data_IF_517258195547
#
_entry.id   IF_517258195547
#
_cell.length_a   1.000
_cell.length_b   1.000
_cell.length_c   1.000
_cell.angle_alpha   90.00
_cell.angle_beta   90.00
_cell.angle_gamma   90.00
#
_symmetry.space_group_name_H-M   'P 1'
#
loop_
_entity.id
_entity.type
_entity.pdbx_description
1 polymer ?
#
# COMPACT_ATOMS: atom_id res chain seq x y z
N UNK A 1 -17.64 -18.93 -17.05
CA UNK A 1 -17.84 -17.34 -16.64
C UNK A 1 -16.45 -17.58 -16.37
N UNK A 2 -15.71 -16.28 -16.30
CA UNK A 2 -14.68 -16.00 -15.48
C UNK A 2 -15.49 -14.96 -14.46
N UNK A 3 -15.20 -15.47 -13.31
CA UNK A 3 -16.12 -14.47 -12.44
C UNK A 3 -15.03 -13.13 -12.17
N UNK A 4 -15.67 -12.05 -12.58
CA UNK A 4 -15.10 -11.23 -12.33
C UNK A 4 -15.22 -10.45 -11.25
N UNK A 5 -14.43 -10.43 -10.29
CA UNK A 5 -14.67 -9.88 -9.12
C UNK A 5 -14.90 -8.49 -9.26
N UNK A 6 -15.79 -7.81 -8.25
CA UNK A 6 -16.98 -6.95 -8.13
C UNK A 6 -16.07 -5.37 -7.72
N UNK A 7 -15.73 -4.56 -8.55
CA UNK A 7 -14.97 -3.13 -7.98
C UNK A 7 -14.43 -3.25 -6.64
N UNK A 8 -15.62 -3.56 -5.59
CA UNK A 8 -15.31 -3.12 -3.72
C UNK A 8 -14.09 -4.05 -3.79
N UNK A 9 -14.81 -5.43 -3.85
CA UNK A 9 -13.80 -6.90 -3.62
C UNK A 9 -12.24 -6.41 -4.06
N UNK A 10 -12.26 -6.14 -5.22
CA UNK A 10 -10.95 -5.93 -5.99
C UNK A 10 -10.28 -5.07 -5.15
N UNK A 11 -11.16 -3.81 -5.22
CA UNK A 11 -10.33 -2.34 -4.08
C UNK A 11 -9.71 -2.86 -2.53
N UNK A 12 -10.20 -3.71 -2.20
CA UNK A 12 -9.94 -4.10 -0.86
C UNK A 12 -8.70 -5.30 -0.85
N UNK A 13 -9.17 -6.36 -1.86
CA UNK A 13 -8.02 -7.09 -2.27
C UNK A 13 -7.32 -6.80 -2.96
N UNK A 14 -6.83 -5.29 -3.08
CA UNK A 14 -5.15 -4.92 -3.78
C UNK A 14 -4.27 -4.88 -2.17
N UNK A 15 -4.75 -4.16 -0.96
CA UNK A 15 -4.29 -4.09 -0.16
C UNK A 15 -3.91 -5.58 0.82
N UNK A 16 -4.40 -6.76 0.70
CA UNK A 16 -4.25 -7.77 1.16
C UNK A 16 -3.41 -8.54 1.81
N UNK A 17 -2.68 -8.06 0.66
CA UNK A 17 -1.07 -8.82 1.00
C UNK A 17 0.22 -7.29 0.73
N UNK A 18 -0.15 -6.39 0.64
CA UNK A 18 0.74 -4.88 0.59
C UNK A 18 0.63 -4.84 -0.90
N UNK A 19 1.93 -4.90 -1.20
CA UNK A 19 2.57 -3.82 -2.48
C UNK A 19 2.22 -5.89 -3.23
N UNK A 20 2.22 -7.14 -2.98
CA UNK A 20 2.34 -7.92 -3.53
C UNK A 20 0.83 -8.27 -4.78
N UNK A 21 -0.51 -7.98 -3.63
CA UNK A 21 -1.80 -8.31 -4.22
C UNK A 21 -1.56 -6.66 -5.22
N UNK A 22 -1.31 -5.56 -4.45
CA UNK A 22 -1.29 -4.05 -5.25
C UNK A 22 -0.49 -4.58 -6.86
N UNK A 23 0.21 -5.16 -6.84
CA UNK A 23 1.25 -5.55 -8.19
C UNK A 23 -0.06 -6.41 -8.99
N UNK A 24 -0.41 -7.40 -8.26
CA UNK A 24 -1.61 -8.43 -9.13
C UNK A 24 -3.05 -7.56 -9.76
N UNK A 25 -3.27 -6.74 -8.45
CA UNK A 25 -4.50 -5.59 -9.07
C UNK A 25 -4.18 -4.56 -10.22
N UNK A 26 -3.38 -4.64 -10.15
CA UNK A 26 -2.60 -3.61 -11.05
C UNK A 26 -3.19 -3.44 -12.45
N UNK A 27 -2.57 -5.51 -12.57
CA UNK A 27 -2.56 -5.68 -13.71
C UNK A 27 -4.00 -6.95 -14.32
N UNK A 28 -4.73 -7.52 -13.24
CA UNK A 28 -6.29 -8.44 -13.17
C UNK A 28 -6.95 -7.18 -13.38
N UNK A 29 -6.85 -6.29 -12.41
CA UNK A 29 -7.93 -5.11 -12.22
C UNK A 29 -7.80 -3.98 -13.58
N UNK A 30 -6.81 -3.85 -14.45
CA UNK A 30 -6.58 -2.45 -15.03
C UNK A 30 -7.69 -1.93 -16.06
N UNK A 31 -8.59 -2.74 -15.73
CA UNK A 31 -9.59 -2.56 -16.91
C UNK A 31 -10.77 -1.32 -16.11
N UNK A 32 -10.51 -1.19 -14.61
CA UNK A 32 -11.11 -0.62 -13.31
C UNK A 32 -10.38 0.72 -12.99
N UNK A 33 -10.97 1.95 -13.71
CA UNK A 33 -9.89 2.92 -12.95
C UNK A 33 -9.61 2.95 -11.36
N UNK A 34 -10.49 2.84 -10.56
CA UNK A 34 -10.73 2.72 -9.38
C UNK A 34 -9.97 1.64 -8.79
N UNK A 35 -10.33 0.53 -9.36
CA UNK A 35 -9.27 -0.68 -9.19
C UNK A 35 -7.73 -0.70 -9.10
N UNK A 36 -7.56 0.05 -10.54
CA UNK A 36 -5.75 0.36 -10.84
C UNK A 36 -5.42 1.06 -9.54
N UNK A 37 -6.59 2.28 -9.20
CA UNK A 37 -5.35 3.42 -8.34
C UNK A 37 -5.35 2.64 -6.89
N UNK A 38 -6.34 2.14 -6.56
CA UNK A 38 -5.88 1.44 -5.26
C UNK A 38 -4.82 0.46 -5.15
N UNK A 39 -4.80 -0.22 -6.41
CA UNK A 39 -3.55 -1.46 -6.44
C UNK A 39 -1.94 -0.47 -6.76
N UNK A 40 -2.17 0.50 -7.50
CA UNK A 40 -0.91 1.23 -7.87
C UNK A 40 -0.86 1.69 -6.48
N UNK A 41 -1.67 2.69 -5.58
CA UNK A 41 -1.39 3.46 -4.06
C UNK A 41 -1.42 2.25 -2.53
N UNK A 42 -1.32 0.44 -3.44
CA UNK A 42 -0.95 -0.27 -2.27
C UNK A 42 0.62 -0.47 -2.82
N UNK A 43 1.17 -0.66 -3.98
CA UNK A 43 2.14 -0.56 -4.37
C UNK A 43 3.55 -0.01 -3.88
N UNK A 44 2.70 1.96 -3.89
CA UNK A 44 3.31 2.69 -3.62
C UNK A 44 3.72 2.80 -1.99
N UNK A 45 2.56 2.34 -1.14
CA UNK A 45 3.04 2.88 0.36
C UNK A 45 3.73 1.49 0.85
N UNK A 46 3.41 0.48 0.50
CA UNK A 46 3.68 -0.96 0.97
C UNK A 46 5.07 -0.56 0.94
N UNK A 47 5.29 -0.44 -0.93
CA UNK A 47 6.84 -0.80 -0.90
C UNK A 47 7.65 0.45 -0.26
N UNK A 48 7.10 1.87 -0.41
CA UNK A 48 7.88 2.59 0.48
C UNK A 48 8.04 2.02 2.02
N UNK A 49 7.15 1.34 2.63
CA UNK A 49 7.46 1.14 4.01
C UNK A 49 8.56 -0.16 4.06
N UNK A 50 8.73 -1.36 3.27
CA UNK A 50 9.63 -2.52 2.78
C UNK A 50 10.43 -1.40 2.60
N UNK A 51 10.93 -0.74 2.22
CA UNK A 51 12.12 0.35 1.46
C UNK A 51 12.32 0.64 3.23
N UNK A 52 11.54 1.39 4.17
CA UNK A 52 12.12 2.27 5.11
C UNK A 52 12.59 1.38 6.17
N UNK A 53 11.38 -0.31 5.98
CA UNK A 53 12.46 -1.63 6.86
C UNK A 53 13.71 -1.91 6.73
N UNK A 54 14.06 -1.81 5.39
CA UNK A 54 15.43 -2.63 5.31
C UNK A 54 16.59 -1.10 5.56
N UNK A 55 16.21 0.04 5.22
CA UNK A 55 16.88 1.20 5.62
C UNK A 55 17.24 0.72 7.38
N UNK A 56 16.07 0.82 7.78
CA UNK A 56 16.02 0.15 9.56
C UNK A 56 17.10 -0.92 9.90
N UNK A 57 17.08 -1.67 9.26
CA UNK A 57 17.80 -3.22 9.37
C UNK A 57 19.09 -2.94 9.40
N UNK A 58 19.68 -2.23 7.72
CA UNK A 58 20.92 -1.99 7.80
C UNK A 58 21.26 -1.17 9.23
N UNK A 59 20.56 0.07 9.48
CA UNK A 59 21.08 0.97 10.59
C UNK A 59 20.94 0.25 11.76
N UNK A 60 20.21 -0.65 12.13
CA UNK A 60 20.77 -1.31 13.20
C UNK A 60 21.69 -2.40 13.61
N UNK A 61 21.85 -3.03 11.94
CA UNK A 61 23.07 -3.57 11.94
C UNK A 61 24.71 -3.04 12.31
N UNK A 62 24.23 -1.39 11.74
CA UNK A 62 25.54 -0.26 12.18
C UNK A 62 26.41 -0.32 13.51
N UNK A 63 25.29 0.35 14.35
CA UNK A 63 24.82 1.53 15.00
C UNK A 63 25.50 0.56 16.33
N UNK A 64 25.18 -0.82 16.46
CA UNK A 64 26.10 -1.73 17.76
C UNK A 64 25.14 -1.46 18.93
N UNK A 65 25.20 -0.89 20.26
CA UNK A 65 24.70 -0.75 21.62
C UNK A 65 23.27 -0.02 21.05
N UNK A 66 24.06 0.99 20.47
CA UNK A 66 22.39 2.04 19.72
C UNK A 66 21.58 1.57 18.78
N UNK A 67 21.36 0.16 18.45
CA UNK A 67 20.73 -0.77 17.52
C UNK A 67 18.95 -0.15 17.99
N UNK A 68 19.10 -0.58 19.51
CA UNK A 68 17.35 -0.34 19.92
C UNK A 68 17.01 0.94 19.78
N UNK A 69 17.21 2.10 19.41
CA UNK A 69 17.09 3.27 18.65
C UNK A 69 16.40 2.67 17.20
N UNK A 70 17.15 2.26 16.63
CA UNK A 70 16.68 1.28 15.31
C UNK A 70 15.73 0.82 15.12
N UNK A 71 15.16 -0.21 16.49
CA UNK A 71 14.57 -1.21 16.63
C UNK A 71 12.97 -0.35 16.83
N UNK A 72 13.34 0.62 17.58
CA UNK A 72 11.88 1.54 18.13
C UNK A 72 11.11 1.85 17.18
N UNK A 73 11.87 2.48 16.01
CA UNK A 73 11.89 3.60 14.58
C UNK A 73 10.83 2.34 13.82
N UNK A 74 11.48 1.19 13.90
CA UNK A 74 10.80 -0.36 12.89
C UNK A 74 9.43 -0.81 14.03
N UNK A 75 9.65 -0.76 14.95
CA UNK A 75 8.12 -1.00 15.59
C UNK A 75 7.40 0.34 15.44
N UNK A 76 7.85 1.22 15.56
CA UNK A 76 6.57 2.95 15.23
C UNK A 76 6.55 2.62 13.87
N UNK A 77 7.35 2.58 12.98
CA UNK A 77 6.79 2.37 11.34
C UNK A 77 6.12 0.93 11.37
N UNK A 78 6.16 0.43 11.78
CA UNK A 78 5.24 -1.06 11.69
C UNK A 78 3.82 -0.77 12.57
N UNK A 79 3.52 0.14 13.30
CA UNK A 79 2.39 0.27 13.86
C UNK A 79 1.69 1.01 13.11
N UNK A 80 2.59 2.15 12.57
CA UNK A 80 2.43 3.51 11.68
C UNK A 80 1.31 2.50 10.32
N UNK A 81 2.18 1.63 9.72
CA UNK A 81 1.64 1.04 8.75
C UNK A 81 0.69 0.28 8.78
N UNK A 82 0.53 -0.68 9.86
CA UNK A 82 -0.22 -0.98 10.32
C UNK A 82 -2.13 -0.58 10.44
N UNK A 83 -1.73 0.96 11.22
CA UNK A 83 -2.63 1.36 11.13
C UNK A 83 -3.22 2.01 9.64
N UNK A 84 -2.72 2.13 8.47
CA UNK A 84 -3.03 2.99 7.16
C UNK A 84 -3.51 1.99 6.87
N UNK A 85 -2.77 0.60 6.82
CA UNK A 85 -3.60 -0.69 5.94
C UNK A 85 -4.52 -1.21 6.66
N UNK A 86 -5.24 -1.06 7.38
CA UNK A 86 -6.63 -1.03 7.89
C UNK A 86 -7.42 -0.17 7.59
N UNK A 87 -6.97 1.43 7.84
CA UNK A 87 -7.83 2.68 7.42
C UNK A 87 -7.69 2.38 5.89
N UNK A 88 -7.35 1.59 4.58
CA UNK A 88 -6.91 1.46 3.58
C UNK A 88 -8.15 0.34 3.18
N UNK A 89 -8.30 -0.63 3.51
CA UNK A 89 -9.35 -1.68 3.53
C UNK A 89 -10.63 -1.11 3.92
N UNK A 90 -10.71 -0.23 5.03
CA UNK A 90 -12.07 0.10 5.67
C UNK A 90 -12.42 1.02 4.72
N UNK A 91 -11.88 2.04 4.41
CA UNK A 91 -11.63 3.06 3.21
C UNK A 91 -12.46 2.46 1.73
N UNK A 92 -11.88 1.50 1.60
CA UNK A 92 -12.33 0.86 0.10
C UNK A 92 -13.25 -0.15 0.39
N UNK A 93 -14.00 -0.47 1.24
CA UNK A 93 -15.03 -1.08 1.99
C UNK A 93 -16.08 -0.21 1.74
N UNK A 94 -16.11 0.89 2.59
CA UNK A 94 -17.02 1.83 2.60
C UNK A 94 -17.96 2.66 1.67
N UNK A 95 -16.35 3.08 1.06
CA UNK A 95 -16.37 3.77 -0.89
C UNK A 95 -17.24 2.78 -1.93
N UNK A 96 -17.64 1.43 -1.34
CA UNK A 96 -17.54 0.59 -2.64
C UNK A 96 -16.41 0.68 -3.88
N UNK A 97 -15.17 0.30 -3.25
CA UNK A 97 -14.03 0.77 -3.74
C UNK A 97 -13.89 2.00 -4.84
N UNK A 98 -14.54 2.60 -4.87
CA UNK A 98 -14.17 4.34 -5.90
C UNK A 98 -12.99 4.62 -5.07
N UNK A 99 -11.80 5.44 -5.82
CA UNK A 99 -10.82 5.78 -5.43
C UNK A 99 -11.06 6.78 -4.38
N UNK A 100 -10.03 6.28 -3.39
CA UNK A 100 -9.87 6.99 -2.32
C UNK A 100 -8.51 7.06 -1.76
N UNK A 101 -7.71 8.37 -1.77
CA UNK A 101 -6.77 8.57 -0.96
C UNK A 101 -6.63 7.58 0.49
N UNK A 102 -4.86 7.42 0.58
CA UNK A 102 -5.10 6.88 2.08
C UNK A 102 -4.83 7.85 3.30
N UNK A 103 -5.90 7.72 4.13
CA UNK A 103 -5.91 8.56 5.23
C UNK A 103 -4.45 9.09 5.48
N UNK A 104 -3.98 10.31 6.35
CA UNK A 104 -3.00 10.84 7.12
C UNK A 104 -2.01 10.67 5.60
N UNK A 105 -1.51 9.96 4.44
CA UNK A 105 -0.51 9.69 3.51
C UNK A 105 -0.71 10.10 2.62
N UNK A 106 -2.37 10.21 1.94
CA UNK A 106 -3.00 10.35 0.56
C UNK A 106 -2.40 11.22 -0.36
N UNK A 107 -1.57 12.48 0.63
CA UNK A 107 -1.34 13.52 -0.39
C UNK A 107 -0.02 13.48 -0.95
N UNK A 108 0.86 12.67 -0.05
CA UNK A 108 1.96 11.33 -0.71
C UNK A 108 2.06 10.46 -1.69
N UNK A 109 1.06 9.41 -1.18
CA UNK A 109 0.61 8.54 -2.33
C UNK A 109 0.12 8.86 -3.61
N UNK A 110 -0.78 9.60 -3.41
CA UNK A 110 -1.38 9.90 -4.67
C UNK A 110 -0.66 10.25 -6.11
N UNK A 111 -0.17 11.37 -5.80
CA UNK A 111 0.50 11.87 -6.94
C UNK A 111 1.53 10.31 -7.72
N UNK A 112 2.38 9.62 -7.14
CA UNK A 112 2.87 8.20 -7.70
C UNK A 112 1.57 7.15 -7.72
N UNK A 113 1.05 6.98 -7.09
CA UNK A 113 0.07 6.11 -7.65
C UNK A 113 -0.64 6.40 -8.81
N UNK A 114 -1.01 7.67 -9.25
CA UNK A 114 -1.70 8.42 -10.15
C UNK A 114 -0.74 7.96 -11.14
N UNK A 115 0.56 7.82 -11.30
CA UNK A 115 1.74 8.09 -12.40
C UNK A 115 1.77 6.10 -12.43
N UNK A 116 1.84 5.66 -11.34
CA UNK A 116 1.83 4.36 -11.43
C UNK A 116 0.69 3.75 -12.44
N UNK A 117 -0.24 3.85 -11.76
CA UNK A 117 -1.73 3.68 -12.71
C UNK A 117 -1.81 3.92 -14.04
N UNK A 118 -1.52 5.05 -14.41
CA UNK A 118 -0.94 5.64 -15.57
C UNK A 118 0.12 4.77 -16.84
N UNK A 119 1.24 4.57 -16.29
CA UNK A 119 1.96 3.85 -17.04
C UNK A 119 1.26 2.17 -16.94
N UNK A 120 0.53 1.93 -16.88
CA UNK A 120 -0.07 0.57 -17.02
C UNK A 120 -1.52 0.32 -17.91
N UNK A 121 -1.16 -0.21 -19.44
CA UNK A 121 -1.64 0.18 -20.42
C UNK A 121 -2.89 -0.78 -20.24
#
# INVERSE_FOLDING_TARGET
>A
MTTSLDKKTSAILSYAFGWLTGTVFLFIGKHDPDVKFHAAQSIIFFGAVTVANIALSIAAAVLGPLAFIASLASLALGVFALVIWVLAMVHANSNGGVRAALPVVGKFTVPYADQLANAVK
#
